data_IF_864346591039
#
_entry.id   IF_864346591039
#
_cell.length_a   1.000
_cell.length_b   1.000
_cell.length_c   1.000
_cell.angle_alpha   90.00
_cell.angle_beta   90.00
_cell.angle_gamma   90.00
#
_symmetry.space_group_name_H-M   'P 1'
#
loop_
_entity.id
_entity.type
_entity.pdbx_description
1 polymer ?
#
# COMPACT_ATOMS: atom_id res chain seq x y z
N UNK A 1 57.29 -2.71 -22.06
CA UNK A 1 55.73 -2.44 -22.69
C UNK A 1 54.80 -3.40 -21.86
N UNK A 2 54.70 -1.78 -21.08
CA UNK A 2 53.41 -2.64 -20.36
C UNK A 2 51.94 -1.32 -19.95
N UNK A 3 50.94 -2.53 -19.80
CA UNK A 3 49.65 -1.59 -18.90
C UNK A 3 48.65 -1.04 -20.26
N UNK A 4 47.71 -0.52 -21.04
CA UNK A 4 46.56 0.03 -21.00
C UNK A 4 45.74 -0.81 -21.30
N UNK A 5 45.09 -1.27 -19.77
CA UNK A 5 43.82 -1.64 -19.77
C UNK A 5 43.26 -0.85 -18.72
N UNK A 6 42.48 -0.11 -18.91
CA UNK A 6 41.57 0.63 -17.79
C UNK A 6 40.82 2.16 -18.47
N UNK A 7 39.91 1.94 -18.83
CA UNK A 7 38.60 3.15 -19.27
C UNK A 7 37.62 2.73 -20.13
N UNK A 8 36.79 1.61 -19.51
CA UNK A 8 35.50 1.34 -19.77
C UNK A 8 34.55 0.85 -18.45
N UNK A 9 33.84 1.44 -17.73
CA UNK A 9 33.25 2.39 -16.30
C UNK A 9 33.61 3.56 -15.42
N UNK A 10 32.78 4.42 -16.37
CA UNK A 10 32.70 5.58 -15.49
C UNK A 10 31.67 6.39 -16.52
N UNK A 11 30.32 5.70 -16.23
CA UNK A 11 29.51 7.20 -17.05
C UNK A 11 27.53 5.97 -16.94
N UNK A 12 27.58 5.12 -15.51
CA UNK A 12 26.10 4.96 -15.68
C UNK A 12 25.48 5.10 -14.00
N UNK A 13 26.29 5.89 -13.09
CA UNK A 13 26.24 6.02 -12.08
C UNK A 13 25.38 7.31 -11.36
N UNK A 14 25.44 8.11 -12.36
CA UNK A 14 24.93 9.71 -11.92
C UNK A 14 23.45 10.27 -12.25
N UNK A 15 22.67 9.62 -12.37
CA UNK A 15 21.49 10.09 -12.07
C UNK A 15 20.50 9.74 -10.68
N UNK A 16 20.97 10.31 -9.22
CA UNK A 16 20.45 10.10 -8.08
C UNK A 16 18.85 10.01 -8.40
N UNK A 17 18.30 9.53 -7.54
CA UNK A 17 16.39 9.46 -7.91
C UNK A 17 15.81 10.63 -6.84
N UNK A 18 15.10 11.50 -7.15
CA UNK A 18 14.55 12.26 -6.22
C UNK A 18 14.50 11.95 -4.75
N UNK A 19 14.10 10.45 -4.70
CA UNK A 19 14.24 9.83 -2.62
C UNK A 19 15.68 10.04 -2.49
N UNK A 20 16.33 9.45 -3.37
CA UNK A 20 17.92 9.61 -3.04
C UNK A 20 18.54 10.94 -2.48
N UNK A 21 18.52 11.98 -3.24
CA UNK A 21 18.54 13.21 -3.50
C UNK A 21 18.18 14.06 -1.93
N UNK A 22 16.24 13.44 -1.90
CA UNK A 22 16.29 13.93 -0.18
C UNK A 22 16.76 13.43 1.28
N UNK A 23 17.15 12.04 0.51
CA UNK A 23 17.70 11.72 1.68
C UNK A 23 19.17 11.70 2.20
N UNK A 24 19.99 11.92 0.90
CA UNK A 24 21.09 12.66 1.42
C UNK A 24 21.07 14.17 1.58
N UNK A 25 20.39 15.16 1.26
CA UNK A 25 19.98 16.42 2.07
C UNK A 25 19.87 15.93 3.50
N UNK A 26 18.78 14.68 4.17
CA UNK A 26 18.03 14.78 5.47
C UNK A 26 19.59 14.28 6.24
N UNK A 27 20.20 13.30 5.75
CA UNK A 27 21.90 12.96 6.15
C UNK A 27 22.58 14.22 6.53
N UNK A 28 23.10 15.04 5.59
CA UNK A 28 23.97 16.31 5.71
C UNK A 28 23.11 17.32 6.36
N UNK A 29 21.84 17.55 7.16
CA UNK A 29 21.27 18.21 7.71
C UNK A 29 21.62 17.94 9.21
N UNK A 30 21.16 16.76 9.12
CA UNK A 30 21.51 15.67 10.64
C UNK A 30 23.41 15.56 10.65
N UNK A 31 23.95 16.38 10.52
CA UNK A 31 25.18 16.67 11.03
C UNK A 31 25.49 17.37 11.57
N UNK A 32 24.76 18.53 11.48
CA UNK A 32 25.06 19.97 11.92
C UNK A 32 23.62 20.42 12.69
N UNK A 33 22.69 19.67 12.98
CA UNK A 33 21.08 19.15 13.40
C UNK A 33 21.10 18.10 14.66
N UNK A 34 20.94 18.20 15.25
CA UNK A 34 20.68 17.57 16.89
C UNK A 34 18.98 17.46 17.16
N UNK A 35 19.05 16.27 18.21
CA UNK A 35 16.96 16.06 18.38
C UNK A 35 16.60 16.91 19.32
N UNK A 36 17.49 18.28 19.21
CA UNK A 36 16.73 19.26 19.94
C UNK A 36 16.45 20.53 19.24
N UNK A 37 16.23 20.29 18.14
CA UNK A 37 16.25 21.50 17.29
C UNK A 37 15.11 21.35 16.42
N UNK A 38 14.19 22.29 15.86
CA UNK A 38 13.23 22.39 15.05
C UNK A 38 12.93 21.35 13.80
N UNK A 39 14.02 21.79 13.40
CA UNK A 39 14.22 20.83 11.96
C UNK A 39 14.24 19.53 11.90
N UNK A 40 14.82 19.03 13.32
CA UNK A 40 15.43 17.03 13.36
C UNK A 40 14.12 16.44 13.25
N UNK A 41 12.88 16.91 13.39
CA UNK A 41 12.01 15.45 13.47
C UNK A 41 11.61 15.29 11.66
N UNK A 42 11.11 16.89 11.24
CA UNK A 42 11.15 16.82 9.62
C UNK A 42 12.38 16.28 8.77
N UNK A 43 13.62 16.19 9.15
CA UNK A 43 15.04 15.40 8.47
C UNK A 43 14.91 14.01 8.69
N UNK A 44 14.27 13.32 10.32
CA UNK A 44 13.84 12.31 10.45
C UNK A 44 12.94 11.15 9.81
N UNK A 45 11.52 12.11 9.47
CA UNK A 45 10.87 11.63 8.66
C UNK A 45 11.76 11.24 7.24
N UNK A 46 12.75 11.95 6.40
CA UNK A 46 12.56 11.98 5.41
C UNK A 46 13.62 11.27 5.12
N UNK A 47 14.52 10.98 6.33
CA UNK A 47 15.73 9.43 6.01
C UNK A 47 14.28 7.99 6.29
N UNK A 48 13.32 8.02 6.91
CA UNK A 48 12.86 6.60 6.66
C UNK A 48 12.45 6.51 5.64
N UNK A 49 12.47 7.53 4.61
CA UNK A 49 11.75 7.31 3.17
C UNK A 49 12.43 6.31 2.23
N UNK A 50 14.03 6.70 2.07
CA UNK A 50 14.88 6.01 1.20
C UNK A 50 14.97 4.34 1.80
N UNK A 51 15.34 4.35 2.90
CA UNK A 51 15.07 2.64 3.46
C UNK A 51 13.44 2.01 2.71
N UNK A 52 12.45 2.95 3.24
CA UNK A 52 11.14 2.03 2.46
C UNK A 52 11.11 1.85 0.88
N UNK A 53 11.75 2.83 0.17
CA UNK A 53 11.98 2.88 -1.01
C UNK A 53 12.50 1.94 -1.47
N UNK A 54 13.63 1.22 -1.14
CA UNK A 54 14.19 0.21 -1.05
C UNK A 54 13.49 -1.12 -0.90
N UNK A 55 13.35 -1.10 0.26
CA UNK A 55 12.33 -2.13 0.97
C UNK A 55 11.64 -2.37 -0.26
N UNK A 56 10.41 -1.00 -1.04
CA UNK A 56 9.47 -1.65 -1.59
C UNK A 56 10.19 -2.30 -3.46
N UNK A 57 11.30 -2.19 -3.37
CA UNK A 57 12.31 -2.96 -4.19
C UNK A 57 12.74 -4.18 -4.35
N UNK A 58 13.43 -4.32 -2.94
CA UNK A 58 14.34 -5.44 -2.36
C UNK A 58 13.46 -6.38 -1.58
N UNK A 59 11.99 -5.86 -1.11
CA UNK A 59 11.51 -6.81 -0.12
C UNK A 59 12.68 -7.38 1.65
N UNK A 60 13.69 -6.33 1.68
CA UNK A 60 14.71 -6.35 2.63
C UNK A 60 13.92 -5.30 4.18
N UNK A 61 13.62 -7.03 5.08
CA UNK A 61 12.81 -6.29 6.32
C UNK A 61 13.62 -5.47 7.09
N UNK A 62 15.20 -5.45 6.73
CA UNK A 62 15.91 -4.46 8.02
C UNK A 62 16.14 -2.63 7.10
N UNK A 63 15.53 -2.95 5.92
CA UNK A 63 15.48 -1.50 5.66
C UNK A 63 13.92 -0.94 5.54
N UNK A 64 12.97 -2.02 6.24
CA UNK A 64 11.75 -1.58 6.79
C UNK A 64 12.34 -1.02 7.99
N UNK A 65 12.99 -2.00 9.10
CA UNK A 65 12.88 -1.70 10.46
C UNK A 65 13.68 -0.37 10.91
N UNK A 66 14.59 -0.11 9.56
CA UNK A 66 15.50 1.78 9.52
C UNK A 66 14.45 2.46 9.38
N UNK A 67 13.51 2.27 7.96
CA UNK A 67 12.13 3.17 7.88
C UNK A 67 11.66 3.24 9.34
N UNK A 68 11.09 2.37 9.88
CA UNK A 68 10.11 2.11 10.69
C UNK A 68 10.55 3.14 12.44
N UNK A 69 11.65 2.87 12.88
CA UNK A 69 12.32 3.48 13.63
C UNK A 69 12.49 4.71 13.65
N UNK A 70 12.99 5.50 11.92
CA UNK A 70 13.26 6.64 11.74
C UNK A 70 12.11 7.54 12.32
N UNK A 71 10.83 6.90 11.57
CA UNK A 71 9.84 8.21 11.79
C UNK A 71 9.08 7.90 13.05
N UNK A 72 9.72 6.72 13.53
CA UNK A 72 8.96 7.27 15.01
C UNK A 72 9.56 8.14 16.07
N UNK A 73 10.61 8.01 15.67
CA UNK A 73 11.69 9.29 16.04
C UNK A 73 11.22 10.81 15.74
N UNK A 74 10.37 10.42 14.22
CA UNK A 74 10.14 11.96 14.01
C UNK A 74 8.58 12.17 14.88
N UNK A 75 7.66 10.99 14.94
CA UNK A 75 6.52 11.54 15.62
C UNK A 75 6.54 11.67 16.75
N UNK A 76 7.48 10.96 17.63
CA UNK A 76 7.77 11.26 19.33
C UNK A 76 8.35 12.23 19.81
N UNK A 77 9.37 13.10 18.81
CA UNK A 77 10.19 14.54 19.19
C UNK A 77 9.50 15.59 18.05
N UNK A 78 8.35 15.68 17.43
CA UNK A 78 6.98 16.24 16.63
C UNK A 78 6.52 17.06 18.15
N UNK A 79 6.48 18.66 18.04
CA UNK A 79 5.38 18.99 18.80
C UNK A 79 3.70 18.82 18.44
N UNK A 80 3.15 18.48 19.86
CA UNK A 80 1.76 17.89 20.01
C UNK A 80 1.18 19.07 18.88
N UNK A 81 0.15 18.16 18.02
CA UNK A 81 -0.49 19.20 16.89
C UNK A 81 -0.11 19.48 15.93
N UNK A 82 1.57 19.75 15.68
CA UNK A 82 2.22 19.64 14.68
C UNK A 82 1.87 19.24 13.20
N UNK A 83 1.93 19.88 12.34
CA UNK A 83 1.60 19.17 11.40
C UNK A 83 2.80 17.99 10.86
N UNK A 84 3.70 18.13 11.26
CA UNK A 84 5.24 17.27 11.34
C UNK A 84 5.09 16.61 11.98
N UNK A 85 4.11 16.06 13.24
CA UNK A 85 3.88 14.90 14.02
C UNK A 85 2.55 14.35 13.28
N UNK A 86 1.56 14.66 12.81
CA UNK A 86 0.26 14.38 12.02
C UNK A 86 1.01 13.59 10.73
N UNK A 87 2.14 14.20 9.94
CA UNK A 87 2.63 13.67 8.46
C UNK A 87 3.71 12.39 9.62
N UNK A 88 4.80 12.76 10.43
CA UNK A 88 5.15 11.60 10.66
C UNK A 88 4.54 10.24 11.59
N UNK A 89 3.00 10.28 11.81
CA UNK A 89 2.45 9.63 12.39
C UNK A 89 1.80 8.86 11.31
N UNK A 90 0.98 9.54 10.31
CA UNK A 90 0.08 9.15 8.70
C UNK A 90 1.58 7.99 8.52
N UNK A 91 2.85 8.07 8.01
CA UNK A 91 3.72 7.67 7.76
C UNK A 91 4.11 6.52 8.32
N UNK A 92 4.24 6.76 10.00
CA UNK A 92 4.26 5.08 10.59
C UNK A 92 3.48 4.45 10.55
N UNK A 93 2.24 4.92 10.30
CA UNK A 93 0.92 4.23 10.61
C UNK A 93 1.00 3.04 8.90
N UNK A 94 1.34 3.42 8.12
CA UNK A 94 2.05 2.83 6.74
C UNK A 94 3.15 1.69 6.73
N UNK A 95 4.03 2.01 7.35
CA UNK A 95 5.08 1.23 7.84
C UNK A 95 4.93 -0.09 8.64
N UNK A 96 4.34 0.30 9.75
CA UNK A 96 3.58 -0.79 10.29
C UNK A 96 2.56 -1.45 9.75
N UNK A 97 1.96 -1.31 8.90
CA UNK A 97 0.69 -2.07 8.02
C UNK A 97 1.96 -2.84 7.40
N UNK A 98 3.13 -2.55 6.86
CA UNK A 98 3.93 -3.47 5.97
C UNK A 98 4.79 -4.39 6.86
N UNK A 99 5.19 -3.90 7.90
CA UNK A 99 5.28 -4.76 8.83
C UNK A 99 4.82 -5.91 9.02
N UNK A 100 3.26 -5.80 9.16
CA UNK A 100 2.53 -6.78 9.69
C UNK A 100 2.45 -7.70 8.30
N UNK A 101 3.27 -7.31 7.10
CA UNK A 101 3.26 -8.60 6.27
C UNK A 101 4.35 -9.63 6.11
N UNK A 102 5.30 -8.80 6.91
CA UNK A 102 6.67 -9.85 7.60
C UNK A 102 6.13 -10.82 8.48
N UNK A 103 5.49 -9.95 9.61
CA UNK A 103 5.36 -10.80 10.81
C UNK A 103 4.13 -11.88 11.07
N UNK A 104 3.65 -11.34 10.04
CA UNK A 104 1.88 -11.90 10.18
C UNK A 104 1.27 -12.42 11.71
N UNK A 105 1.60 -11.02 12.75
CA UNK A 105 1.35 -11.24 14.22
C UNK A 105 -0.02 -9.73 13.72
N UNK A 106 -1.22 -10.61 14.37
CA UNK A 106 -2.45 -9.49 14.02
C UNK A 106 -2.39 -8.40 15.35
N UNK A 107 -1.20 -8.24 16.04
CA UNK A 107 -0.95 -7.35 17.20
C UNK A 107 -0.36 -6.17 16.73
N UNK A 108 0.21 -6.95 15.36
CA UNK A 108 1.27 -5.15 14.52
C UNK A 108 0.30 -4.50 14.09
N UNK A 109 -1.13 -4.82 13.87
CA UNK A 109 -2.22 -4.35 12.82
C UNK A 109 -2.67 -2.89 14.39
N UNK A 110 -3.02 -2.96 15.79
CA UNK A 110 -3.64 -2.34 16.50
C UNK A 110 -2.98 -0.80 16.51
N UNK A 111 -1.39 -0.55 15.91
CA UNK A 111 -0.98 0.69 16.29
C UNK A 111 -1.13 1.51 15.26
N UNK A 112 -1.36 0.66 14.05
CA UNK A 112 -1.38 1.58 12.98
C UNK A 112 -2.80 1.83 12.45
N UNK A 113 -4.05 1.26 13.05
CA UNK A 113 -5.65 1.36 13.34
C UNK A 113 -5.74 2.82 14.01
N UNK A 114 -4.64 2.55 15.20
CA UNK A 114 -4.91 3.93 16.20
C UNK A 114 -4.03 4.89 15.63
N UNK A 115 -3.25 5.00 14.60
CA UNK A 115 -2.63 6.28 14.25
C UNK A 115 -3.43 6.54 13.21
N UNK A 116 -3.93 5.63 12.48
CA UNK A 116 -4.89 6.77 11.47
C UNK A 116 -5.93 6.64 11.70
N UNK A 117 -6.43 5.94 12.82
CA UNK A 117 -7.86 6.85 12.92
C UNK A 117 -8.02 8.31 14.03
N UNK A 118 -6.43 8.30 14.53
CA UNK A 118 -6.23 9.73 15.11
C UNK A 118 -5.41 11.00 13.52
N UNK A 119 -4.93 10.07 12.70
CA UNK A 119 -4.98 10.87 11.54
C UNK A 119 -6.16 11.33 10.60
N UNK A 120 -7.46 10.92 10.62
CA UNK A 120 -8.42 10.98 10.24
C UNK A 120 -9.43 12.69 10.60
N UNK A 121 -8.97 12.59 12.31
CA UNK A 121 -9.73 13.93 12.41
C UNK A 121 -9.66 14.82 12.22
N UNK A 122 -8.55 15.46 11.92
CA UNK A 122 -8.07 16.20 10.85
C UNK A 122 -7.37 16.53 9.63
N UNK A 123 -7.90 15.08 9.14
CA UNK A 123 -7.73 15.33 7.80
C UNK A 123 -8.23 16.13 6.84
N UNK A 124 -7.67 16.81 5.91
CA UNK A 124 -7.69 17.59 4.63
C UNK A 124 -8.47 17.08 3.98
N UNK A 125 -9.73 17.52 2.96
CA UNK A 125 -10.09 16.47 1.98
C UNK A 125 -9.71 16.18 0.88
N UNK A 126 -8.33 16.63 0.64
CA UNK A 126 -7.83 16.05 -0.03
C UNK A 126 -6.92 14.74 0.72
N UNK A 127 -6.63 14.48 1.58
CA UNK A 127 -5.65 13.38 2.25
C UNK A 127 -6.86 12.29 2.71
N UNK A 128 -7.75 12.72 3.18
CA UNK A 128 -9.44 12.31 4.35
C UNK A 128 -9.26 10.27 3.27
N UNK A 129 -9.50 10.45 2.15
CA UNK A 129 -9.63 9.57 0.83
C UNK A 129 -8.43 8.04 1.19
N UNK A 130 -7.49 8.83 1.02
CA UNK A 130 -6.09 7.93 1.16
C UNK A 130 -5.92 7.30 2.86
N UNK A 131 -6.42 7.94 4.18
CA UNK A 131 -6.52 7.90 5.57
C UNK A 131 -7.44 7.10 5.52
N UNK A 132 -8.40 6.99 5.23
CA UNK A 132 -9.31 5.49 5.30
C UNK A 132 -9.66 4.76 4.53
N UNK A 133 -8.92 4.71 3.24
CA UNK A 133 -8.48 3.91 2.44
C UNK A 133 -7.31 2.54 2.75
N UNK A 134 -6.04 3.03 3.64
CA UNK A 134 -5.51 2.40 4.75
C UNK A 134 -5.76 2.06 5.65
N UNK A 135 -6.91 2.36 6.64
CA UNK A 135 -7.46 2.57 7.68
C UNK A 135 -8.66 0.83 7.10
N UNK A 136 -9.21 1.02 6.49
CA UNK A 136 -9.85 -0.41 5.66
C UNK A 136 -9.07 -1.34 5.93
N UNK A 137 -7.72 -1.17 5.01
CA UNK A 137 -6.86 -2.34 4.76
C UNK A 137 -6.14 -2.93 6.35
N UNK A 138 -5.95 -2.18 7.01
CA UNK A 138 -5.22 -2.58 8.03
C UNK A 138 -6.77 -3.46 9.12
N UNK A 139 -7.57 -2.69 9.15
CA UNK A 139 -8.72 -3.11 10.04
C UNK A 139 -8.95 -4.76 9.28
N UNK A 140 -9.14 -4.73 7.54
CA UNK A 140 -9.28 -5.65 6.91
C UNK A 140 -8.38 -7.07 7.74
N UNK A 141 -7.23 -6.73 7.33
CA UNK A 141 -6.10 -7.87 7.52
C UNK A 141 -6.47 -8.17 9.12
N UNK A 142 -6.85 -7.12 10.02
CA UNK A 142 -7.22 -8.04 11.69
C UNK A 142 -8.37 -8.31 11.36
N UNK A 143 -9.53 -8.16 10.59
CA UNK A 143 -10.57 -9.73 10.61
C UNK A 143 -10.37 -10.57 10.27
N UNK A 144 -9.40 -10.42 9.32
CA UNK A 144 -9.06 -11.38 8.66
C UNK A 144 -8.48 -12.85 9.39
N UNK A 145 -7.78 -12.10 9.98
CA UNK A 145 -6.67 -13.19 11.01
C UNK A 145 -7.37 -13.26 12.56
N UNK A 146 -8.30 -12.54 12.93
CA UNK A 146 -8.78 -12.61 14.68
C UNK A 146 -10.48 -12.86 14.08
N UNK A 147 -11.16 -12.50 12.95
CA UNK A 147 -12.85 -13.01 12.95
C UNK A 147 -13.62 -11.80 13.16
N UNK A 148 -12.93 -10.56 14.00
CA UNK A 148 -13.82 -10.24 14.69
C UNK A 148 -14.84 -9.10 13.80
N UNK A 149 -16.25 -9.24 13.98
CA UNK A 149 -17.21 -9.27 13.20
C UNK A 149 -17.29 -6.96 13.44
N UNK A 150 -17.23 -6.50 14.64
CA UNK A 150 -16.93 -5.33 14.60
C UNK A 150 -15.47 -4.46 13.24
N UNK A 151 -14.62 -5.54 13.24
CA UNK A 151 -13.78 -5.22 12.16
C UNK A 151 -14.28 -5.28 10.77
N UNK A 152 -14.52 -6.54 10.49
CA UNK A 152 -15.71 -6.22 9.04
C UNK A 152 -16.48 -5.02 9.00
N UNK A 153 -17.19 -4.69 9.76
CA UNK A 153 -18.41 -3.87 9.35
C UNK A 153 -17.44 -2.63 9.40
N UNK A 154 -16.18 -1.63 10.17
CA UNK A 154 -15.54 -0.84 10.34
C UNK A 154 -14.76 -0.59 9.03
N UNK A 155 -14.27 -1.80 8.25
CA UNK A 155 -13.51 -1.99 7.40
C UNK A 155 -14.26 -1.46 6.18
N UNK A 156 -15.34 -2.01 6.21
CA UNK A 156 -16.27 -1.75 5.00
C UNK A 156 -17.02 -0.30 5.15
N UNK A 157 -17.17 0.19 6.21
CA UNK A 157 -17.37 1.63 6.06
C UNK A 157 -16.41 2.34 5.69
N UNK A 158 -14.88 2.24 6.28
CA UNK A 158 -13.99 2.94 6.03
C UNK A 158 -13.42 2.96 4.13
N UNK A 159 -13.83 1.57 3.62
CA UNK A 159 -13.89 1.63 2.15
C UNK A 159 -14.99 2.60 1.62
N UNK A 160 -16.47 2.33 2.08
CA UNK A 160 -16.92 3.34 1.94
C UNK A 160 -17.29 4.83 1.63
N UNK A 161 -16.55 5.41 2.43
CA UNK A 161 -16.34 6.73 3.03
C UNK A 161 -15.03 7.06 1.89
N UNK A 162 -14.12 6.20 1.63
CA UNK A 162 -13.11 6.57 0.96
C UNK A 162 -13.16 6.64 -0.69
N UNK A 163 -14.30 5.76 -0.66
CA UNK A 163 -14.70 5.27 -2.32
C UNK A 163 -15.71 6.43 -2.83
N UNK A 164 -16.64 7.04 -1.68
CA UNK A 164 -17.41 8.14 -1.89
C UNK A 164 -17.41 9.63 -2.33
N UNK A 165 -15.30 9.75 -1.57
CA UNK A 165 -14.23 11.12 -1.82
C UNK A 165 -13.87 11.00 -3.54
N UNK A 166 -13.62 12.34 -3.91
CA UNK A 166 -13.04 12.24 -4.88
C UNK A 166 -11.65 12.07 -4.40
N UNK A 167 -10.95 11.38 -5.80
CA UNK A 167 -9.15 10.75 -5.10
C UNK A 167 -8.78 10.89 -6.67
N UNK A 168 -7.41 10.95 -6.54
CA UNK A 168 -6.95 10.71 -7.76
C UNK A 168 -6.37 9.71 -8.81
N UNK A 169 -7.43 8.56 -8.00
CA UNK A 169 -7.64 7.40 -9.09
C UNK A 169 -6.92 6.31 -8.80
N UNK A 170 -5.46 6.59 -8.16
CA UNK A 170 -4.13 5.47 -8.17
C UNK A 170 -4.74 4.95 -6.94
N UNK A 171 -5.34 4.84 -6.07
CA UNK A 171 -5.58 4.10 -4.89
C UNK A 171 -6.88 3.62 -4.96
N UNK A 172 -7.79 3.80 -5.48
CA UNK A 172 -8.87 3.80 -5.59
C UNK A 172 -9.16 2.57 -6.61
N UNK A 173 -8.46 1.98 -7.04
CA UNK A 173 -8.63 0.24 -7.51
C UNK A 173 -7.93 -0.72 -6.25
N UNK A 174 -6.75 -0.07 -5.71
CA UNK A 174 -6.72 -0.92 -4.32
C UNK A 174 -7.29 -0.92 -3.43
N UNK A 175 -8.05 -0.29 -3.13
CA UNK A 175 -9.53 0.14 -2.05
C UNK A 175 -10.79 -1.00 -2.79
N UNK A 176 -11.14 -0.79 -3.97
CA UNK A 176 -12.28 -1.33 -4.43
C UNK A 176 -11.82 -3.06 -4.73
N UNK A 177 -10.41 -3.40 -4.96
CA UNK A 177 -9.81 -5.41 -4.67
C UNK A 177 -10.01 -5.63 -3.09
N UNK A 178 -9.60 -4.46 -2.40
CA UNK A 178 -9.72 -4.99 -0.79
C UNK A 178 -10.93 -5.43 -0.37
N UNK A 179 -11.76 -4.59 -0.42
CA UNK A 179 -13.17 -4.61 -0.46
C UNK A 179 -13.90 -5.75 -1.36
N UNK A 180 -13.75 -5.85 -1.85
CA UNK A 180 -14.21 -7.48 -2.63
C UNK A 180 -13.58 -8.55 -2.16
N UNK A 181 -12.23 -8.71 -1.50
CA UNK A 181 -11.63 -9.30 -1.25
C UNK A 181 -12.30 -10.13 0.71
N UNK A 182 -12.62 -8.38 1.30
CA UNK A 182 -13.19 -7.98 2.49
C UNK A 182 -14.55 -8.96 2.51
N UNK A 183 -15.59 -8.46 1.36
CA UNK A 183 -16.73 -9.32 1.14
C UNK A 183 -17.12 -10.41 0.63
N UNK A 184 -16.03 -11.17 0.00
CA UNK A 184 -16.24 -12.69 0.01
C UNK A 184 -15.53 -13.54 1.40
N UNK A 185 -15.17 -13.00 2.83
CA UNK A 185 -14.57 -13.79 3.92
C UNK A 185 -15.52 -13.13 4.61
N UNK A 186 -16.56 -12.24 4.75
CA UNK A 186 -17.17 -11.92 5.66
C UNK A 186 -18.63 -12.65 5.62
N UNK A 187 -18.76 -13.03 4.67
CA UNK A 187 -19.76 -14.30 3.61
C UNK A 187 -19.37 -15.33 4.01
N UNK A 188 -19.63 -16.24 5.18
CA UNK A 188 -19.32 -17.75 5.03
C UNK A 188 -20.55 -18.03 4.04
N UNK A 189 -21.37 -17.55 3.54
CA UNK A 189 -22.12 -18.50 2.81
C UNK A 189 -22.31 -17.99 1.33
N UNK A 190 -22.37 -18.79 0.40
CA UNK A 190 -22.56 -18.64 -1.37
C UNK A 190 -23.67 -17.71 -1.56
N UNK A 191 -23.51 -16.99 -1.50
CA UNK A 191 -24.69 -15.81 -1.77
C UNK A 191 -24.63 -15.30 -2.75
N UNK A 192 -24.92 -15.94 -4.07
CA UNK A 192 -24.88 -15.08 -5.61
C UNK A 192 -24.83 -13.74 -5.57
N UNK A 193 -25.31 -12.81 -4.74
CA UNK A 193 -25.18 -11.28 -4.68
C UNK A 193 -23.96 -10.94 -3.78
N UNK A 194 -23.48 -11.23 -2.77
CA UNK A 194 -22.24 -10.86 -2.10
C UNK A 194 -21.46 -11.24 -3.29
N UNK A 195 -21.18 -12.57 -4.03
CA UNK A 195 -20.01 -12.63 -5.04
C UNK A 195 -20.59 -11.94 -6.52
N UNK A 196 -21.96 -11.56 -6.61
CA UNK A 196 -21.60 -10.33 -8.01
C UNK A 196 -21.09 -8.90 -7.29
N UNK A 197 -21.97 -8.85 -5.83
CA UNK A 197 -20.63 -7.57 -5.73
C UNK A 197 -19.39 -7.48 -5.55
N UNK A 198 -18.79 -8.48 -5.28
CA UNK A 198 -17.47 -8.73 -5.40
C UNK A 198 -16.80 -8.69 -6.97
N UNK A 199 -17.66 -9.04 -7.91
CA UNK A 199 -17.74 -9.28 -9.13
C UNK A 199 -17.08 -8.05 -9.69
N UNK A 200 -18.36 -6.56 -9.31
CA UNK A 200 -18.26 -5.98 -9.74
C UNK A 200 -17.78 -4.76 -9.62
N UNK A 201 -17.34 -5.08 -8.16
CA UNK A 201 -15.86 -4.16 -7.59
C UNK A 201 -14.65 -4.35 -8.04
N UNK A 202 -14.30 -5.45 -8.49
CA UNK A 202 -13.22 -6.66 -8.92
C UNK A 202 -13.52 -5.39 -10.62
N UNK A 203 -14.66 -5.38 -11.53
CA UNK A 203 -14.84 -4.75 -12.84
C UNK A 203 -14.49 -3.64 -12.90
N UNK A 204 -14.77 -2.94 -11.51
CA UNK A 204 -14.73 -1.22 -11.72
C UNK A 204 -13.34 -1.14 -11.16
N UNK A 205 -12.63 -2.16 -10.47
CA UNK A 205 -10.80 -1.88 -9.97
C UNK A 205 -9.90 -1.91 -11.81
N UNK A 206 -10.51 -3.22 -12.21
CA UNK A 206 -9.80 -3.13 -13.76
C UNK A 206 -10.26 -2.10 -14.09
N UNK A 207 -10.87 -1.55 -14.35
CA UNK A 207 -11.54 -0.46 -15.29
C UNK A 207 -10.59 0.67 -14.95
N UNK A 208 -10.52 0.78 -13.94
CA UNK A 208 -9.92 2.24 -13.68
C UNK A 208 -8.38 2.26 -13.56
N UNK A 209 -7.59 1.20 -13.68
CA UNK A 209 -6.22 0.74 -13.30
C UNK A 209 -5.71 1.10 -15.20
N UNK A 210 -4.86 1.85 -15.10
CA UNK A 210 -4.13 2.02 -16.28
C UNK A 210 -3.27 1.09 -17.44
N UNK A 211 -3.28 0.95 -18.30
CA UNK A 211 -2.60 0.21 -19.17
C UNK A 211 -0.88 -0.06 -18.35
N UNK A 212 -0.31 0.77 -18.32
CA UNK A 212 1.28 1.58 -17.56
C UNK A 212 1.08 0.90 -16.37
N UNK A 213 0.24 0.91 -15.54
CA UNK A 213 0.24 0.57 -14.30
C UNK A 213 0.69 -0.79 -13.95
N UNK A 214 1.81 -1.08 -13.03
CA UNK A 214 2.91 -2.56 -12.91
C UNK A 214 1.37 -3.13 -11.83
N UNK A 215 0.38 -2.67 -11.49
CA UNK A 215 -0.50 -3.83 -10.82
C UNK A 215 -1.40 -4.10 -11.56
N UNK A 216 -1.48 -3.73 -12.62
CA UNK A 216 -2.53 -4.13 -13.57
C UNK A 216 -2.82 -5.56 -13.81
N UNK A 217 -1.52 -6.58 -14.04
CA UNK A 217 -1.54 -7.84 -14.34
C UNK A 217 -2.40 -8.79 -12.19
N UNK A 218 -1.89 -8.06 -11.71
CA UNK A 218 -2.78 -8.66 -10.54
C UNK A 218 -3.93 -8.37 -10.29
N UNK A 219 -4.35 -7.29 -10.76
CA UNK A 219 -6.19 -6.81 -11.10
C UNK A 219 -6.75 -7.37 -11.53
N UNK A 220 -6.13 -7.75 -12.95
CA UNK A 220 -7.02 -8.95 -13.92
C UNK A 220 -7.48 -10.04 -13.23
N UNK A 221 -5.80 -10.48 -12.74
CA UNK A 221 -6.12 -12.00 -12.45
C UNK A 221 -7.30 -12.04 -10.99
N UNK A 222 -7.11 -11.05 -10.40
CA UNK A 222 -8.03 -11.17 -9.02
C UNK A 222 -9.60 -11.11 -9.62
N UNK A 223 -9.60 -10.09 -10.69
CA UNK A 223 -11.29 -10.29 -11.81
C UNK A 223 -11.44 -11.65 -12.18
N UNK A 224 -10.69 -12.03 -12.96
CA UNK A 224 -10.57 -13.52 -13.44
C UNK A 224 -10.75 -14.57 -12.20
N UNK A 225 -10.26 -14.68 -11.60
CA UNK A 225 -10.29 -15.44 -10.32
C UNK A 225 -11.77 -15.26 -9.93
N UNK A 226 -12.38 -14.52 -9.41
CA UNK A 226 -13.53 -14.03 -9.29
C UNK A 226 -14.64 -14.44 -10.04
N UNK A 227 -14.61 -14.21 -11.54
CA UNK A 227 -15.33 -14.76 -12.67
C UNK A 227 -15.05 -16.14 -12.79
N UNK A 228 -14.28 -17.07 -12.33
CA UNK A 228 -13.76 -18.51 -12.28
C UNK A 228 -14.99 -18.50 -11.26
N UNK A 229 -14.36 -18.36 -10.31
CA UNK A 229 -15.53 -18.76 -8.76
C UNK A 229 -17.21 -18.58 -8.86
N UNK A 230 -17.55 -17.60 -10.00
CA UNK A 230 -19.20 -17.64 -10.29
C UNK A 230 -19.77 -18.57 -11.42
N UNK A 231 -18.52 -18.50 -11.90
CA UNK A 231 -18.63 -19.81 -12.89
C UNK A 231 -19.16 -21.47 -12.25
N UNK A 232 -18.17 -21.28 -11.21
CA UNK A 232 -18.09 -22.80 -10.40
C UNK A 232 -19.98 -22.67 -9.65
N UNK A 233 -20.12 -21.58 -9.14
CA UNK A 233 -21.22 -21.76 -8.30
C UNK A 233 -22.45 -21.43 -9.20
N UNK A 234 -22.78 -20.73 -10.10
CA UNK A 234 -24.00 -20.71 -11.17
C UNK A 234 -24.07 -21.62 -12.17
N UNK A 235 -22.49 -22.43 -12.62
CA UNK A 235 -22.89 -22.93 -14.16
C UNK A 235 -22.75 -22.39 -15.33
N UNK A 236 -22.45 -21.46 -15.66
CA UNK A 236 -22.97 -19.91 -16.57
C UNK A 236 -21.65 -19.69 -17.41
N UNK A 237 -21.46 -20.38 -18.67
CA UNK A 237 -19.93 -20.32 -19.12
C UNK A 237 -19.52 -19.29 -19.82
N UNK A 238 -20.38 -18.29 -19.81
CA UNK A 238 -20.45 -16.84 -20.17
C UNK A 238 -19.08 -16.22 -18.98
N UNK A 239 -19.46 -16.76 -17.33
CA UNK A 239 -18.43 -16.20 -17.06
C UNK A 239 -16.67 -17.16 -16.59
N UNK A 240 -16.92 -17.93 -17.37
CA UNK A 240 -15.91 -19.23 -17.75
C UNK A 240 -15.04 -18.50 -18.46
N UNK A 241 -15.78 -17.99 -19.53
CA UNK A 241 -15.32 -17.36 -20.86
C UNK A 241 -14.73 -15.79 -20.58
N UNK A 242 -15.64 -15.36 -20.21
CA UNK A 242 -14.47 -13.93 -19.70
C UNK A 242 -13.42 -13.72 -19.01
N UNK A 243 -13.37 -15.11 -17.88
CA UNK A 243 -12.79 -15.07 -16.69
C UNK A 243 -10.81 -15.88 -17.69
N UNK A 244 -11.42 -16.70 -18.90
CA UNK A 244 -10.18 -16.89 -19.55
C UNK A 244 -9.96 -15.82 -20.48
N UNK A 245 -10.44 -14.70 -21.23
CA UNK A 245 -10.03 -13.43 -21.49
C UNK A 245 -9.69 -12.72 -20.79
N UNK A 246 -9.87 -12.31 -19.43
CA UNK A 246 -9.48 -11.48 -18.92
C UNK A 246 -8.14 -12.04 -17.94
N UNK A 247 -7.46 -13.39 -17.61
CA UNK A 247 -6.76 -13.93 -17.46
C UNK A 247 -5.68 -13.85 -19.04
N UNK A 248 -6.05 -14.02 -20.22
CA UNK A 248 -5.05 -13.61 -21.20
C UNK A 248 -4.55 -12.32 -20.98
N UNK A 249 -5.31 -11.24 -21.14
CA UNK A 249 -5.27 -9.64 -20.69
C UNK A 249 -4.33 -9.53 -19.74
N UNK A 250 -4.38 -9.96 -18.50
CA UNK A 250 -3.15 -9.96 -17.53
C UNK A 250 -1.85 -10.79 -17.60
N UNK A 251 -1.82 -11.82 -18.55
CA UNK A 251 -0.86 -12.33 -18.84
C UNK A 251 0.16 -11.36 -19.82
N UNK A 252 -1.01 -10.87 -20.83
CA UNK A 252 -0.28 -10.21 -21.95
C UNK A 252 0.27 -8.78 -20.93
N UNK A 253 -0.26 -8.14 -20.33
CA UNK A 253 0.64 -7.13 -19.63
C UNK A 253 1.41 -7.24 -18.40
N UNK A 254 2.26 -8.76 -17.71
CA UNK A 254 2.99 -8.98 -17.15
C UNK A 254 3.98 -9.08 -18.04
N UNK A 255 4.88 -7.26 -17.63
CA UNK A 255 6.42 -7.20 -17.94
C UNK A 255 7.45 -8.54 -18.20
N UNK A 256 8.26 -8.91 -19.43
CA UNK A 256 8.83 -9.87 -19.88
C UNK A 256 10.03 -10.32 -18.24
N UNK A 257 9.94 -9.39 -17.47
CA UNK A 257 11.23 -9.76 -16.49
C UNK A 257 10.79 -9.85 -15.19
N UNK A 258 9.37 -9.71 -15.13
CA UNK A 258 9.35 -10.11 -13.59
C UNK A 258 9.48 -11.91 -13.16
N UNK A 259 10.57 -11.56 -12.37
CA UNK A 259 10.67 -13.29 -11.74
C UNK A 259 9.50 -14.02 -11.29
N UNK A 260 9.05 -15.32 -11.71
CA UNK A 260 8.38 -16.14 -10.97
C UNK A 260 8.04 -16.11 -9.47
#
# INVERSE_FOLDING_TARGET
>A
MDNQAKDAGADELTASTPTEQLVRIARQALTVIDDSLPGWPGQMRRLGVAPHSRYQLSNEFSDLEESITATQQAADLSPANSLGKKKSSYQLAVWLGDKYYHTLEASDLDEPITLLREAIKDASPSLLPAYLGNLGIAIKERYLMLGYEDDYKDSCQAFAEALHLPDDHNHRAIWLSSMAELNKKGFDREQLDVLQNSLDLRRQAASEITDDNPLRPTRLGELAAGLYHMYFQTGKLEDLEESVEVELDAIAATPEDDPE
#
